data_IF_441676779676
#
_entry.id   IF_441676779676
#
_cell.length_a   1.000
_cell.length_b   1.000
_cell.length_c   1.000
_cell.angle_alpha   90.00
_cell.angle_beta   90.00
_cell.angle_gamma   90.00
#
_symmetry.space_group_name_H-M   'P 1'
#
loop_
_entity.id
_entity.type
_entity.pdbx_description
1 polymer ?
#
# COMPACT_ATOMS: atom_id res chain seq x y z
N UNK A 1 -10.91 -26.62 24.60
CA UNK A 1 -11.24 -24.95 24.36
C UNK A 1 -10.01 -24.00 23.36
N UNK A 2 -10.33 -24.18 22.27
CA UNK A 2 -9.10 -23.21 21.73
C UNK A 2 -8.89 -21.93 21.91
N UNK A 3 -8.16 -20.82 21.92
CA UNK A 3 -8.49 -19.57 22.40
C UNK A 3 -9.09 -19.05 21.00
N UNK A 4 -9.74 -18.33 21.34
CA UNK A 4 -10.70 -17.70 20.58
C UNK A 4 -9.86 -16.32 19.54
N UNK A 5 -9.56 -16.46 18.58
CA UNK A 5 -8.70 -15.66 18.09
C UNK A 5 -8.93 -14.41 18.00
N UNK A 6 -7.88 -13.56 18.73
CA UNK A 6 -8.19 -11.91 19.35
C UNK A 6 -8.17 -11.04 18.29
N UNK A 7 -9.80 -10.50 18.32
CA UNK A 7 -9.86 -9.56 17.12
C UNK A 7 -8.89 -8.86 16.21
N UNK A 8 -7.73 -8.46 17.18
CA UNK A 8 -6.45 -8.06 16.54
C UNK A 8 -5.92 -8.47 15.33
N UNK A 9 -5.42 -10.10 15.32
CA UNK A 9 -4.67 -10.52 14.20
C UNK A 9 -5.44 -10.35 13.34
N UNK A 10 -6.58 -10.48 12.89
CA UNK A 10 -7.47 -10.05 11.50
C UNK A 10 -7.56 -9.11 11.02
N UNK A 11 -7.41 -8.16 11.65
CA UNK A 11 -6.47 -6.26 11.44
C UNK A 11 -5.27 -6.20 10.97
N UNK A 12 -4.47 -6.93 11.32
CA UNK A 12 -2.95 -7.13 11.22
C UNK A 12 -2.76 -7.93 9.90
N UNK A 13 -3.36 -8.84 9.94
CA UNK A 13 -3.62 -9.83 8.56
C UNK A 13 -3.72 -8.77 7.20
N UNK A 14 -5.06 -8.40 7.71
CA UNK A 14 -5.34 -7.64 6.48
C UNK A 14 -4.96 -6.59 5.92
N UNK A 15 -3.94 -5.63 7.09
CA UNK A 15 -3.35 -4.75 6.41
C UNK A 15 -2.31 -4.83 6.12
N UNK A 16 -1.77 -6.09 6.26
CA UNK A 16 -0.43 -6.58 5.73
C UNK A 16 -0.82 -6.94 4.05
N UNK A 17 -2.20 -7.80 4.09
CA UNK A 17 -2.17 -7.92 2.49
C UNK A 17 -3.09 -7.27 1.75
N UNK A 18 -3.46 -5.62 2.05
CA UNK A 18 -3.86 -4.79 1.77
C UNK A 18 -2.31 -4.54 0.69
N UNK A 19 -1.41 -3.88 1.84
CA UNK A 19 0.11 -3.24 1.79
C UNK A 19 0.82 -4.19 0.81
N UNK A 20 0.49 -5.26 0.90
CA UNK A 20 1.05 -6.53 -0.37
C UNK A 20 0.48 -6.06 -1.84
N UNK A 21 -1.02 -5.89 -1.85
CA UNK A 21 -1.88 -5.31 -3.25
C UNK A 21 -1.45 -4.20 -3.45
N UNK A 22 -1.29 -2.99 -2.47
CA UNK A 22 -1.10 -2.27 -2.86
C UNK A 22 0.59 -2.10 -3.51
N UNK A 23 1.52 -2.62 -3.30
CA UNK A 23 2.71 -2.27 -3.23
C UNK A 23 3.18 -3.17 -4.76
N UNK A 24 2.28 -4.65 -4.80
CA UNK A 24 2.33 -5.20 -6.41
C UNK A 24 1.94 -4.52 -7.61
N UNK A 25 0.72 -3.68 -6.97
CA UNK A 25 0.02 -2.80 -8.18
C UNK A 25 0.90 -1.80 -8.41
N UNK A 26 1.72 -0.81 -7.31
CA UNK A 26 2.69 -0.01 -8.00
C UNK A 26 4.33 -0.90 -8.35
N UNK A 27 4.46 -2.14 -8.19
CA UNK A 27 5.41 -2.78 -9.30
C UNK A 27 4.59 -3.25 -10.40
N UNK A 28 3.60 -3.47 -10.75
CA UNK A 28 3.21 -3.87 -11.84
C UNK A 28 3.06 -2.45 -12.82
N UNK A 29 2.68 -1.47 -11.97
CA UNK A 29 2.87 -0.14 -12.98
C UNK A 29 4.30 0.53 -13.34
N UNK A 30 5.62 -0.19 -12.54
CA UNK A 30 6.42 0.15 -13.10
C UNK A 30 7.13 -0.61 -14.25
N UNK A 31 6.57 -1.68 -14.26
CA UNK A 31 6.90 -2.89 -15.01
C UNK A 31 6.18 -2.89 -16.43
N UNK A 32 5.02 -2.01 -16.38
CA UNK A 32 3.96 -1.28 -17.80
C UNK A 32 4.86 -0.10 -17.91
N UNK A 33 5.72 0.85 -16.90
CA UNK A 33 5.99 1.78 -17.43
C UNK A 33 7.60 1.89 -17.47
N UNK A 34 8.24 0.72 -17.82
CA UNK A 34 9.88 0.41 -17.89
C UNK A 34 10.42 1.41 -18.68
N UNK A 35 9.82 2.19 -19.28
CA UNK A 35 10.18 2.99 -20.86
C UNK A 35 10.67 4.22 -19.66
N UNK A 36 9.95 4.96 -19.18
CA UNK A 36 10.01 5.96 -18.57
C UNK A 36 10.32 6.23 -17.35
N UNK A 37 11.59 5.89 -16.75
CA UNK A 37 11.75 5.81 -15.03
C UNK A 37 11.74 6.92 -14.35
N UNK A 38 11.85 7.98 -15.53
CA UNK A 38 11.72 9.58 -14.61
C UNK A 38 10.53 10.25 -14.71
N UNK A 39 9.31 10.07 -15.43
CA UNK A 39 8.15 9.95 -14.96
C UNK A 39 7.30 9.36 -14.08
N UNK A 40 7.87 8.19 -13.93
CA UNK A 40 7.53 7.43 -12.88
C UNK A 40 7.67 7.60 -11.53
N UNK A 41 8.72 8.09 -11.33
CA UNK A 41 9.48 8.98 -10.30
C UNK A 41 8.42 10.03 -9.66
N UNK A 42 7.94 10.78 -10.49
CA UNK A 42 6.82 11.74 -10.77
C UNK A 42 5.23 11.09 -10.57
N UNK A 43 5.34 10.21 -10.99
CA UNK A 43 3.58 9.38 -11.38
C UNK A 43 3.63 8.40 -9.61
N UNK A 44 4.51 7.96 -8.94
CA UNK A 44 4.46 7.04 -8.20
C UNK A 44 3.95 7.15 -6.81
N UNK A 45 4.04 8.18 -6.43
CA UNK A 45 3.20 8.74 -4.98
C UNK A 45 1.31 8.48 -5.66
N UNK A 46 1.18 9.42 -6.94
CA UNK A 46 -0.28 9.28 -7.37
C UNK A 46 -0.43 8.11 -7.49
N UNK A 47 -0.03 6.99 -8.04
CA UNK A 47 -0.39 5.33 -8.64
C UNK A 47 -0.25 4.78 -6.88
N UNK A 48 0.69 4.88 -6.05
CA UNK A 48 0.26 4.54 -4.35
C UNK A 48 -1.01 5.00 -3.75
N UNK A 49 -1.53 6.04 -3.68
CA UNK A 49 -2.69 6.84 -3.04
C UNK A 49 -3.78 6.34 -4.00
N UNK A 50 -3.29 5.95 -5.13
CA UNK A 50 -5.12 5.38 -5.77
C UNK A 50 -5.10 4.00 -6.04
N UNK A 51 -3.72 3.04 -5.54
CA UNK A 51 -4.26 1.58 -5.38
C UNK A 51 -4.31 1.32 -3.59
N UNK A 52 -4.13 2.46 -2.91
CA UNK A 52 -4.84 2.76 -1.82
C UNK A 52 -6.40 3.03 -1.92
N UNK A 53 -6.59 3.91 -2.32
CA UNK A 53 -7.96 4.02 -2.46
C UNK A 53 -8.99 3.18 -2.95
N UNK A 54 -8.24 2.58 -3.90
CA UNK A 54 -8.73 1.32 -5.34
C UNK A 54 -9.06 0.13 -4.06
N UNK A 55 -7.97 -0.39 -3.69
CA UNK A 55 -7.98 -1.81 -2.85
C UNK A 55 -8.83 -1.55 -1.47
N UNK A 56 -8.18 -0.62 -1.03
CA UNK A 56 -9.35 -0.22 0.48
C UNK A 56 -10.80 0.62 -0.05
N UNK A 57 -11.08 0.82 -0.75
CA UNK A 57 -12.70 0.73 -0.97
C UNK A 57 -13.63 -0.98 -1.50
N UNK A 58 -12.48 -0.95 -2.00
CA UNK A 58 -12.98 -2.86 -2.59
C UNK A 58 -13.18 -3.48 -1.47
N UNK A 59 -12.01 -3.26 -0.42
CA UNK A 59 -12.14 -4.53 0.53
C UNK A 59 -13.39 -3.82 1.84
N UNK A 60 -13.12 -2.36 1.96
CA UNK A 60 -14.33 -1.70 2.76
C UNK A 60 -15.78 -2.45 2.29
N UNK A 61 -16.42 -2.46 0.78
CA UNK A 61 -17.23 -2.57 0.24
C UNK A 61 -17.34 -4.44 0.48
N UNK A 62 -16.37 -5.34 0.67
CA UNK A 62 -16.17 -6.51 0.77
C UNK A 62 -16.89 -6.96 2.63
N UNK A 63 -16.42 -6.23 3.12
CA UNK A 63 -16.81 -6.48 4.59
C UNK A 63 -17.86 -5.69 4.82
N UNK A 64 -18.40 -4.92 4.10
CA UNK A 64 -19.86 -4.41 4.42
C UNK A 64 -20.90 -5.48 4.03
N UNK A 65 -21.74 -5.49 5.05
CA UNK A 65 -22.65 -6.27 4.38
C UNK A 65 -24.05 -5.82 3.09
N UNK A 66 -23.33 -5.12 2.63
CA UNK A 66 -23.90 -3.98 1.61
C UNK A 66 -22.88 -2.96 0.79
N UNK A 67 -23.40 -2.72 -0.59
CA UNK A 67 -23.10 -1.69 -1.09
C UNK A 67 -23.14 -0.09 -0.79
N UNK A 68 -23.13 0.27 0.81
CA UNK A 68 -23.19 1.34 1.33
C UNK A 68 -21.93 2.15 1.17
N UNK A 69 -22.21 3.28 1.11
CA UNK A 69 -21.12 4.22 0.60
C UNK A 69 -20.27 4.73 1.91
N UNK A 70 -20.81 3.95 3.16
CA UNK A 70 -19.52 4.38 4.44
C UNK A 70 -18.91 3.36 4.46
N UNK A 71 -19.24 1.94 4.42
CA UNK A 71 -18.27 1.31 4.31
C UNK A 71 -17.14 1.32 3.34
N UNK A 72 -17.32 1.47 1.92
CA UNK A 72 -16.32 2.04 0.87
C UNK A 72 -16.00 3.13 1.40
N UNK A 73 -16.04 4.43 2.40
CA UNK A 73 -15.46 5.29 2.88
C UNK A 73 -14.45 5.12 4.12
N UNK A 74 -14.79 3.78 4.35
CA UNK A 74 -13.82 3.56 5.69
C UNK A 74 -12.80 2.96 5.18
N UNK A 75 -13.24 1.47 4.13
CA UNK A 75 -12.29 1.18 3.48
C UNK A 75 -11.19 1.93 2.88
N UNK A 76 -11.53 2.91 2.08
CA UNK A 76 -11.04 3.80 1.45
C UNK A 76 -9.80 4.44 2.24
N UNK A 77 -10.52 4.79 3.93
CA UNK A 77 -9.13 5.86 4.82
C UNK A 77 -8.47 4.81 4.96
N UNK A 78 -8.71 3.41 4.80
CA UNK A 78 -8.01 2.93 5.48
C UNK A 78 -6.91 2.45 4.49
N UNK A 79 -7.69 2.39 3.14
CA UNK A 79 -6.03 1.81 2.36
C UNK A 79 -5.54 3.09 1.97
N UNK A 80 -5.89 4.40 2.12
CA UNK A 80 -5.11 5.37 2.39
C UNK A 80 -3.91 5.51 2.82
N UNK A 81 -4.33 5.64 4.26
CA UNK A 81 -3.51 4.93 5.37
C UNK A 81 -2.22 3.87 5.18
N UNK A 82 -2.96 2.92 4.65
CA UNK A 82 -1.70 1.32 4.75
C UNK A 82 -1.01 2.14 3.15
N UNK A 83 -1.43 3.00 2.65
CA UNK A 83 -0.54 3.11 1.01
C UNK A 83 0.45 4.38 1.53
N UNK A 84 0.46 5.23 2.45
CA UNK A 84 0.97 6.22 2.84
C UNK A 84 1.54 5.35 4.09
N UNK A 85 1.87 4.55 4.49
CA UNK A 85 2.42 3.96 5.80
C UNK A 85 3.28 3.13 4.32
N UNK A 86 2.95 2.23 3.53
CA UNK A 86 3.78 1.50 2.77
C UNK A 86 4.80 2.26 2.10
N UNK A 87 4.09 3.77 0.93
CA UNK A 87 5.22 4.72 0.83
C UNK A 87 5.99 5.31 1.67
N UNK A 88 6.02 5.76 2.92
CA UNK A 88 6.82 6.05 3.77
C UNK A 88 8.29 5.22 3.66
N UNK A 89 7.43 3.47 4.15
CA UNK A 89 8.47 2.94 4.21
C UNK A 89 9.29 2.66 3.13
N UNK A 90 9.45 2.80 2.15
CA UNK A 90 9.96 2.68 0.81
C UNK A 90 10.80 3.54 0.66
N UNK A 91 10.40 5.01 1.04
CA UNK A 91 11.02 6.38 0.71
C UNK A 91 12.20 5.67 1.87
N UNK A 92 12.22 5.23 2.86
CA UNK A 92 13.15 5.13 3.95
C UNK A 92 13.96 4.43 3.57
N UNK A 93 13.37 2.95 3.16
CA UNK A 93 14.62 1.99 3.00
C UNK A 93 15.12 2.67 1.54
N UNK A 94 14.56 3.16 0.38
CA UNK A 94 15.75 3.85 -0.82
C UNK A 94 16.69 5.37 -0.33
N UNK A 95 16.48 5.79 0.84
CA UNK A 95 17.49 6.82 1.25
C UNK A 95 18.56 6.26 2.04
N UNK A 96 18.26 5.25 2.54
CA UNK A 96 19.06 4.12 3.45
C UNK A 96 20.07 3.55 2.68
N UNK A 97 19.72 3.03 1.32
CA UNK A 97 20.58 2.37 -0.08
C UNK A 97 20.99 3.62 -0.51
N UNK A 98 20.48 4.94 -0.37
CA UNK A 98 21.70 5.80 -1.80
C UNK A 98 22.64 6.11 -0.29
N UNK A 99 22.21 6.30 0.94
CA UNK A 99 23.10 6.56 2.08
C UNK A 99 25.02 5.53 1.64
N UNK A 100 23.95 4.68 2.16
CA UNK A 100 25.28 3.28 1.88
C UNK A 100 25.66 3.52 0.91
N UNK A 101 25.47 3.46 -0.82
CA UNK A 101 25.81 3.24 -1.82
C UNK A 101 27.14 4.40 -1.72
N UNK A 102 26.75 5.69 -1.57
CA UNK A 102 27.85 6.75 -1.50
C UNK A 102 28.98 6.62 -0.48
N UNK A 103 28.82 5.86 0.73
CA UNK A 103 29.74 5.62 1.60
C UNK A 103 30.43 4.24 1.39
N UNK A 104 30.55 3.80 0.30
CA UNK A 104 31.55 2.61 -0.11
C UNK A 104 32.29 2.98 -1.24
N UNK A 105 32.33 4.60 -1.82
CA UNK A 105 33.22 5.38 -2.82
C UNK A 105 34.35 6.14 -1.99
N UNK A 106 34.42 6.03 -0.52
CA UNK A 106 35.26 6.75 0.19
C UNK A 106 35.94 5.82 0.45
#
# INVERSE_FOLDING_TARGET
MDPIPSASSGYEYLITVLSVLVMSTVELFKYFLQKETVTFKVIQPFILVFSGFFWGSLYGLWRGDGLTWTAIKEGAELGVYVSCVSGTTYGIFKSLRQVRDKGTNE
#
